data_IF_621637121730
#
_entry.id   IF_621637121730
#
_cell.length_a   1.000
_cell.length_b   1.000
_cell.length_c   1.000
_cell.angle_alpha   90.00
_cell.angle_beta   90.00
_cell.angle_gamma   90.00
#
_symmetry.space_group_name_H-M   'P 1'
#
loop_
_entity.id
_entity.type
_entity.pdbx_description
1 polymer ?
#
# COMPACT_ATOMS: atom_id res chain seq x y z
N UNK A 1 -3.28 -4.45 6.44
CA UNK A 1 -4.33 -6.00 6.39
C UNK A 1 -3.98 -7.23 6.66
N UNK A 2 -2.51 -7.82 6.06
CA UNK A 2 -2.03 -9.11 6.34
C UNK A 2 -1.59 -9.31 7.83
N UNK A 3 -0.70 -8.01 8.53
CA UNK A 3 -0.10 -8.30 9.59
C UNK A 3 -1.37 -8.29 10.99
N UNK A 4 -2.12 -7.34 10.85
CA UNK A 4 -3.42 -6.75 11.05
C UNK A 4 -4.47 -8.34 11.57
N UNK A 5 -4.73 -8.97 10.38
CA UNK A 5 -5.52 -10.05 10.56
C UNK A 5 -5.01 -11.23 11.11
N UNK A 6 -3.76 -11.38 10.82
CA UNK A 6 -2.96 -12.46 11.53
C UNK A 6 -3.12 -12.24 13.02
N UNK A 7 -2.67 -11.16 13.42
CA UNK A 7 -3.17 -10.87 14.76
C UNK A 7 -4.60 -10.69 15.86
N UNK A 8 -5.81 -10.59 14.81
CA UNK A 8 -6.94 -10.98 14.73
C UNK A 8 -7.41 -12.76 14.99
N UNK A 9 -6.47 -13.29 14.27
CA UNK A 9 -7.12 -14.56 13.90
C UNK A 9 -6.08 -15.45 15.05
N UNK A 10 -5.23 -15.09 14.95
CA UNK A 10 -3.92 -15.65 16.57
C UNK A 10 -5.06 -15.64 17.85
N UNK A 11 -5.84 -14.19 17.81
CA UNK A 11 -6.46 -13.68 18.93
C UNK A 11 -7.22 -14.79 19.01
N UNK A 12 -8.49 -14.36 17.91
CA UNK A 12 -9.75 -15.19 18.32
C UNK A 12 -9.48 -17.10 18.35
N UNK A 13 -8.25 -17.46 17.41
CA UNK A 13 -7.66 -18.75 18.45
C UNK A 13 -7.72 -18.59 19.13
N UNK A 14 -6.77 -18.47 20.17
CA UNK A 14 -6.46 -18.01 21.83
C UNK A 14 -7.56 -17.57 22.49
N UNK A 15 -8.44 -17.07 22.19
CA UNK A 15 -9.93 -16.86 22.70
C UNK A 15 -10.76 -18.29 22.94
N UNK A 16 -10.71 -19.29 22.13
CA UNK A 16 -11.57 -20.27 22.10
C UNK A 16 -10.87 -21.60 22.98
N UNK A 17 -9.43 -21.25 23.27
CA UNK A 17 -8.71 -21.97 24.10
C UNK A 17 -8.91 -22.05 25.91
N UNK A 18 -9.21 -20.60 26.13
CA UNK A 18 -8.69 -20.07 27.39
C UNK A 18 -9.55 -19.02 28.09
N UNK A 19 -10.57 -20.16 28.80
CA UNK A 19 -11.51 -19.38 30.24
C UNK A 19 -10.36 -18.96 30.86
N UNK A 20 -10.94 -17.99 31.60
CA UNK A 20 -10.61 -17.24 33.26
C UNK A 20 -10.32 -15.58 32.77
N UNK A 21 -9.48 -15.09 33.96
CA UNK A 21 -9.34 -13.50 34.26
C UNK A 21 -8.02 -12.76 33.52
N UNK A 22 -6.93 -13.48 33.01
CA UNK A 22 -6.23 -13.28 31.98
C UNK A 22 -6.74 -13.16 30.84
N UNK A 23 -7.81 -13.65 30.04
CA UNK A 23 -8.44 -13.47 29.06
C UNK A 23 -8.92 -11.71 28.62
N UNK A 24 -8.97 -11.58 29.72
CA UNK A 24 -9.71 -10.26 29.78
C UNK A 24 -8.90 -8.72 29.12
N UNK A 25 -7.82 -9.11 29.57
CA UNK A 25 -6.13 -8.85 29.65
C UNK A 25 -5.75 -8.46 28.27
N UNK A 26 -5.73 -9.72 27.85
CA UNK A 26 -5.10 -9.92 26.38
C UNK A 26 -5.77 -9.93 25.53
N UNK A 27 -7.21 -10.08 25.58
CA UNK A 27 -7.95 -9.93 24.51
C UNK A 27 -8.47 -8.17 24.28
N UNK A 28 -7.94 -7.60 25.72
CA UNK A 28 -7.73 -5.78 25.25
C UNK A 28 -6.80 -5.30 25.31
N UNK A 29 -5.69 -6.27 24.85
CA UNK A 29 -4.55 -5.44 24.56
C UNK A 29 -4.28 -5.69 23.07
N UNK A 30 -4.90 -7.41 22.52
CA UNK A 30 -4.81 -7.21 21.12
C UNK A 30 -6.27 -6.71 20.59
N UNK A 31 -6.77 -5.96 20.71
CA UNK A 31 -7.98 -5.21 20.54
C UNK A 31 -7.62 -4.05 20.46
N UNK A 32 -6.52 -3.44 21.27
CA UNK A 32 -5.79 -2.10 21.36
C UNK A 32 -4.37 -2.29 20.05
N UNK A 33 -3.77 -3.13 19.54
CA UNK A 33 -2.65 -3.37 18.97
C UNK A 33 -3.12 -3.84 17.21
N UNK A 34 -4.66 -3.82 17.52
CA UNK A 34 -5.47 -3.86 15.97
C UNK A 34 -5.65 -2.77 15.90
N UNK A 35 -6.33 -2.22 16.76
CA UNK A 35 -6.62 -0.69 16.28
C UNK A 35 -5.25 0.63 15.57
N UNK A 36 -4.45 -0.02 16.30
CA UNK A 36 -3.41 0.63 15.82
C UNK A 36 -2.96 0.27 14.40
N UNK A 37 -3.03 -0.91 14.40
CA UNK A 37 -2.39 -1.64 12.91
C UNK A 37 -3.25 -1.37 11.71
N UNK A 38 -4.57 -0.98 12.34
CA UNK A 38 -5.90 -0.96 11.21
C UNK A 38 -6.07 1.03 10.65
N UNK A 39 -5.36 1.87 12.06
CA UNK A 39 -5.08 3.05 11.77
C UNK A 39 -4.16 3.09 11.25
N UNK A 40 -2.71 2.70 11.57
CA UNK A 40 -1.51 2.77 10.71
C UNK A 40 -1.73 2.55 9.13
N UNK A 41 -2.29 1.29 8.91
CA UNK A 41 -2.90 1.03 7.55
C UNK A 41 -3.87 1.72 6.45
N UNK A 42 -4.85 1.76 7.32
CA UNK A 42 -5.33 3.41 6.62
C UNK A 42 -4.44 4.08 6.45
N UNK A 43 -4.15 4.79 7.14
CA UNK A 43 -3.35 6.35 7.04
C UNK A 43 -2.21 5.94 6.05
N UNK A 44 -1.64 4.33 5.65
CA UNK A 44 -0.74 4.65 4.46
C UNK A 44 -1.48 4.24 3.46
N UNK A 45 -2.59 3.72 3.25
CA UNK A 45 -3.39 3.72 2.18
C UNK A 45 -3.77 4.82 1.41
N UNK A 46 -4.32 5.68 2.55
CA UNK A 46 -4.70 7.42 1.96
C UNK A 46 -3.70 8.30 1.90
N UNK A 47 -2.21 8.04 2.38
CA UNK A 47 -1.01 8.53 2.19
C UNK A 47 -0.72 8.07 0.47
N UNK A 48 -0.99 6.93 0.11
CA UNK A 48 -0.24 6.24 -0.96
C UNK A 48 -1.67 6.92 -2.35
N UNK A 49 -2.74 6.75 -2.04
CA UNK A 49 -4.11 7.08 -2.77
C UNK A 49 -4.51 8.55 -2.62
N UNK A 50 -3.92 9.15 -2.31
CA UNK A 50 -4.06 10.98 -2.24
C UNK A 50 -3.74 11.37 -3.56
N UNK A 51 -2.84 10.74 -4.13
CA UNK A 51 -1.99 11.36 -5.37
C UNK A 51 -3.13 11.16 -6.53
N UNK A 52 -3.04 10.06 -6.04
CA UNK A 52 -4.28 9.74 -7.49
C UNK A 52 -5.75 10.15 -7.31
N UNK A 53 -5.99 10.82 -6.11
CA UNK A 53 -7.75 11.22 -5.98
C UNK A 53 -7.25 12.67 -6.44
N UNK A 54 -6.09 13.40 -5.78
CA UNK A 54 -5.98 14.56 -6.11
C UNK A 54 -6.43 15.15 -7.57
N UNK A 55 -5.49 13.82 -8.51
CA UNK A 55 -4.82 14.16 -10.09
C UNK A 55 -7.01 14.16 -10.50
N UNK A 56 -7.85 13.03 -10.31
CA UNK A 56 -8.47 13.05 -10.84
C UNK A 56 -10.18 13.15 -10.26
N UNK A 57 -10.17 13.58 -8.63
CA UNK A 57 -11.60 14.17 -8.41
C UNK A 57 -10.76 15.01 -7.38
N UNK A 58 -10.29 16.00 -7.88
CA UNK A 58 -10.14 17.20 -6.90
C UNK A 58 -11.04 18.03 -6.34
N UNK A 59 -12.09 17.94 -6.52
CA UNK A 59 -13.64 18.19 -5.39
C UNK A 59 -13.60 17.38 -3.88
N UNK A 60 -13.34 15.69 -4.38
CA UNK A 60 -13.22 14.93 -3.36
C UNK A 60 -12.11 14.95 -2.40
N UNK A 61 -11.20 15.80 -2.95
CA UNK A 61 -9.74 15.70 -1.93
C UNK A 61 -9.98 16.39 -0.62
N UNK A 62 -10.53 17.23 -0.58
CA UNK A 62 -10.91 17.70 0.58
C UNK A 62 -11.51 17.05 1.50
N UNK A 63 -12.71 16.45 1.06
CA UNK A 63 -13.60 15.69 2.21
C UNK A 63 -12.55 14.51 2.07
N UNK A 64 -11.55 13.79 1.41
CA UNK A 64 -10.81 12.76 1.58
C UNK A 64 -9.44 12.85 3.13
N UNK A 65 -9.07 14.12 2.70
CA UNK A 65 -8.26 15.06 3.58
C UNK A 65 -8.91 15.15 4.78
N UNK A 66 -9.99 15.57 5.01
CA UNK A 66 -10.86 15.39 6.30
C UNK A 66 -11.05 14.32 7.02
N UNK A 67 -11.61 13.04 5.86
CA UNK A 67 -12.81 12.07 6.42
C UNK A 67 -11.09 11.17 7.46
N UNK A 68 -9.81 10.76 6.72
CA UNK A 68 -8.30 10.24 7.45
C UNK A 68 -8.82 10.39 8.91
N UNK A 69 -9.20 11.70 9.27
CA UNK A 69 -9.00 12.27 11.12
C UNK A 69 -10.00 11.71 11.55
N UNK A 70 -10.98 11.31 10.87
CA UNK A 70 -12.32 10.66 11.57
C UNK A 70 -12.50 9.48 11.79
N UNK A 71 -12.01 8.99 10.10
CA UNK A 71 -11.71 7.35 10.06
C UNK A 71 -11.12 6.72 11.29
N UNK A 72 -9.24 8.10 11.36
CA UNK A 72 -8.60 7.14 12.31
C UNK A 72 -9.41 7.34 13.97
N UNK A 73 -9.97 8.24 14.38
CA UNK A 73 -10.54 8.69 15.47
C UNK A 73 -11.75 7.06 15.51
N UNK A 74 -12.59 6.64 14.90
CA UNK A 74 -13.19 5.36 14.88
C UNK A 74 -13.18 4.46 15.18
N UNK A 75 -11.82 3.91 14.57
CA UNK A 75 -10.65 2.67 14.86
C UNK A 75 -10.61 2.73 15.68
N UNK A 76 -9.73 4.00 16.15
CA UNK A 76 -9.18 3.73 17.72
C UNK A 76 -10.48 3.81 18.86
N UNK A 77 -11.08 4.48 18.50
CA UNK A 77 -12.55 3.64 19.53
C UNK A 77 -12.96 2.48 19.57
N UNK A 78 -13.31 1.90 18.56
CA UNK A 78 -13.26 0.40 18.96
C UNK A 78 -12.74 -0.34 19.78
N UNK A 79 -12.14 -0.10 20.28
CA UNK A 79 -10.86 -0.74 21.24
C UNK A 79 -11.32 0.13 22.78
N UNK A 80 -12.04 0.81 23.29
CA UNK A 80 -12.59 1.12 24.01
C UNK A 80 -13.26 0.47 25.09
N UNK A 81 -14.51 -0.51 24.56
CA UNK A 81 -15.33 -0.85 25.37
C UNK A 81 -14.61 -2.39 25.85
N UNK A 82 -13.56 -2.71 24.94
CA UNK A 82 -12.53 -3.94 25.97
C UNK A 82 -11.67 -3.54 26.34
N UNK A 83 -11.10 -2.24 26.43
CA UNK A 83 -10.63 -1.67 27.99
C UNK A 83 -11.73 -1.37 29.02
N UNK A 84 -12.61 -0.99 28.80
CA UNK A 84 -13.97 -0.61 29.86
C UNK A 84 -13.99 -1.94 30.76
N UNK A 85 -14.12 -3.25 29.98
CA UNK A 85 -14.57 -3.95 29.99
C UNK A 85 -13.78 -4.81 31.06
N UNK A 86 -12.45 -5.08 30.61
CA UNK A 86 -11.25 -5.16 31.20
C UNK A 86 -10.77 -4.71 33.14
N UNK A 87 -11.07 -3.33 32.96
CA UNK A 87 -11.03 -2.89 34.03
C UNK A 87 -12.26 -2.64 34.87
N UNK A 88 -13.53 -2.57 34.59
CA UNK A 88 -15.05 -2.94 35.63
C UNK A 88 -14.85 -4.26 35.71
N UNK A 89 -14.41 -4.86 34.96
CA UNK A 89 -15.16 -6.62 35.64
C UNK A 89 -14.81 -6.80 36.58
N UNK A 90 -13.45 -6.94 37.60
CA UNK A 90 -13.20 -7.15 38.69
C UNK A 90 -13.31 -6.73 39.89
N UNK A 91 -14.18 -5.37 39.10
CA UNK A 91 -14.68 -3.84 40.29
C UNK A 91 -16.04 -4.16 40.73
N UNK A 92 -16.89 -4.67 39.77
CA UNK A 92 -18.27 -4.36 39.62
C UNK A 92 -18.82 -6.03 39.62
N UNK A 93 -19.70 -6.30 40.66
CA UNK A 93 -20.47 -7.77 40.52
C UNK A 93 -21.68 -7.04 39.53
N UNK A 94 -22.09 -8.19 39.41
CA UNK A 94 -23.15 -7.88 38.00
C UNK A 94 -23.19 -7.79 36.79
N UNK A 95 -21.99 -7.36 36.35
CA UNK A 95 -21.87 -6.51 35.01
C UNK A 95 -22.61 -7.33 33.94
N UNK A 96 -23.08 -6.28 33.16
CA UNK A 96 -23.76 -7.20 32.15
C UNK A 96 -22.88 -7.23 30.92
N UNK A 97 -22.03 -8.29 30.98
CA UNK A 97 -20.51 -8.40 29.97
C UNK A 97 -21.35 -8.90 27.96
N UNK A 98 -22.55 -9.28 28.14
CA UNK A 98 -23.18 -8.95 26.68
C UNK A 98 -23.03 -8.30 26.26
N UNK A 99 -23.95 -6.88 27.03
CA UNK A 99 -24.20 -6.02 26.17
C UNK A 99 -22.86 -5.09 25.75
N UNK A 100 -21.52 -5.39 26.50
CA UNK A 100 -20.60 -4.52 26.23
C UNK A 100 -19.99 -5.41 25.18
N UNK A 101 -20.22 -6.42 24.74
CA UNK A 101 -19.46 -7.28 23.81
C UNK A 101 -20.00 -6.93 22.52
N UNK A 102 -21.92 -6.96 22.89
CA UNK A 102 -22.63 -6.67 21.71
C UNK A 102 -21.79 -4.70 21.37
N UNK A 103 -21.84 -3.92 22.15
CA UNK A 103 -21.44 -3.02 21.87
C UNK A 103 -20.29 -2.86 20.76
N UNK A 104 -19.43 -3.75 21.62
CA UNK A 104 -17.73 -3.67 20.78
C UNK A 104 -18.09 -4.47 19.73
N UNK A 105 -18.67 -5.92 19.38
CA UNK A 105 -18.72 -5.55 18.62
C UNK A 105 -19.82 -4.90 17.10
N UNK A 106 -20.43 -3.76 17.29
CA UNK A 106 -20.78 -2.47 17.14
C UNK A 106 -20.12 -1.77 16.46
N UNK A 107 -18.74 -1.54 17.12
CA UNK A 107 -17.84 -0.69 17.15
C UNK A 107 -16.72 -1.28 15.54
N UNK A 108 -16.95 -2.64 16.11
CA UNK A 108 -15.77 -3.29 14.76
C UNK A 108 -16.45 -3.00 13.34
N UNK A 109 -17.59 -3.77 13.86
CA UNK A 109 -17.77 -3.65 12.42
C UNK A 109 -18.60 -2.07 11.47
N UNK A 110 -18.79 -0.58 12.34
CA UNK A 110 -18.56 0.11 12.21
C UNK A 110 -17.23 0.65 11.51
N UNK A 111 -16.31 0.46 12.33
CA UNK A 111 -15.02 0.34 11.77
C UNK A 111 -14.62 -0.30 10.58
N UNK A 112 -14.70 -1.56 10.44
CA UNK A 112 -14.80 -2.52 8.90
C UNK A 112 -15.55 -1.73 7.98
N UNK A 113 -16.56 -1.20 8.04
CA UNK A 113 -17.35 -0.43 7.11
C UNK A 113 -16.97 1.47 6.75
N UNK A 114 -16.80 1.22 7.50
CA UNK A 114 -15.61 2.87 7.32
C UNK A 114 -14.52 2.22 6.44
N UNK A 115 -13.59 1.22 6.53
CA UNK A 115 -12.24 1.18 5.95
C UNK A 115 -12.52 0.60 4.83
N UNK A 116 -13.78 -0.59 4.37
CA UNK A 116 -14.56 -0.79 3.30
C UNK A 116 -14.86 0.46 2.51
N UNK A 117 -15.21 1.45 2.82
CA UNK A 117 -15.77 2.69 2.17
C UNK A 117 -14.97 3.59 1.54
N UNK A 118 -13.97 3.69 2.52
CA UNK A 118 -12.50 4.79 2.13
C UNK A 118 -12.00 3.82 1.15
N UNK A 119 -11.44 2.30 1.51
CA UNK A 119 -10.84 1.47 0.21
C UNK A 119 -11.48 1.27 -1.22
N UNK A 120 -12.91 1.20 -1.18
CA UNK A 120 -14.01 1.50 -2.30
C UNK A 120 -13.55 2.63 -2.99
N UNK A 121 -13.83 4.12 -2.65
CA UNK A 121 -13.07 5.35 -2.70
C UNK A 121 -12.36 5.34 -3.58
N UNK A 122 -10.83 4.74 -2.88
CA UNK A 122 -9.33 4.89 -3.28
C UNK A 122 -9.40 3.81 -4.62
N UNK A 123 -10.15 2.84 -4.77
CA UNK A 123 -9.80 1.66 -5.88
C UNK A 123 -10.84 2.71 -7.01
N UNK A 124 -11.71 2.99 -6.71
CA UNK A 124 -12.68 3.69 -7.91
C UNK A 124 -11.98 4.70 -8.70
N UNK A 125 -11.12 5.54 -8.10
CA UNK A 125 -10.35 6.75 -8.12
C UNK A 125 -9.03 5.60 -8.87
N UNK A 126 -8.75 5.33 -8.46
CA UNK A 126 -7.34 4.25 -9.11
C UNK A 126 -7.74 3.55 -10.58
N UNK A 127 -8.80 2.64 -10.63
CA UNK A 127 -9.57 2.64 -11.66
C UNK A 127 -9.85 3.23 -12.63
N UNK A 128 -10.32 4.70 -12.21
CA UNK A 128 -10.57 5.86 -13.20
C UNK A 128 -9.24 6.38 -13.58
N UNK A 129 -8.54 6.59 -13.02
CA UNK A 129 -7.16 6.99 -13.21
C UNK A 129 -6.70 6.07 -14.74
N UNK A 130 -6.73 4.71 -14.35
CA UNK A 130 -5.42 3.88 -15.27
C UNK A 130 -6.86 3.37 -16.34
N UNK A 131 -8.14 3.97 -16.29
CA UNK A 131 -8.57 4.28 -17.79
C UNK A 131 -8.32 4.94 -18.63
N UNK A 132 -8.37 6.29 -18.10
CA UNK A 132 -7.69 7.66 -18.59
C UNK A 132 -6.08 7.64 -19.28
N UNK A 133 -5.69 6.83 -18.57
CA UNK A 133 -3.92 6.53 -19.05
C UNK A 133 -3.89 5.63 -20.08
N UNK A 134 -4.70 4.72 -20.16
CA UNK A 134 -5.33 3.85 -21.35
C UNK A 134 -5.70 4.67 -22.48
N UNK A 135 -6.91 5.26 -22.57
CA UNK A 135 -7.17 6.36 -23.46
C UNK A 135 -6.20 7.12 -23.70
N UNK A 136 -5.30 7.73 -23.14
CA UNK A 136 -4.71 8.79 -23.70
C UNK A 136 -3.22 8.16 -24.64
N UNK A 137 -3.24 7.09 -24.69
CA UNK A 137 -2.00 6.39 -25.15
C UNK A 137 -0.62 6.59 -24.77
N UNK A 138 -0.59 7.02 -23.34
CA UNK A 138 0.90 7.44 -22.53
C UNK A 138 1.06 6.32 -22.61
N UNK A 139 2.55 5.88 -22.71
CA UNK A 139 2.93 4.69 -23.20
C UNK A 139 3.08 3.87 -21.43
N UNK A 140 1.96 3.16 -21.93
CA UNK A 140 1.77 1.99 -20.59
C UNK A 140 2.94 0.98 -19.94
N UNK A 141 3.67 1.53 -21.02
CA UNK A 141 5.32 0.66 -20.94
C UNK A 141 5.94 0.98 -19.38
N UNK A 142 5.40 1.96 -18.94
CA UNK A 142 6.17 2.48 -17.72
C UNK A 142 5.69 2.62 -16.52
N UNK A 143 4.38 1.41 -16.76
CA UNK A 143 3.21 1.64 -15.58
C UNK A 143 2.85 0.32 -15.63
N UNK A 144 3.49 -0.99 -15.44
CA UNK A 144 3.28 -2.22 -15.79
C UNK A 144 3.23 -2.47 -13.97
N UNK A 145 3.87 -1.70 -12.73
CA UNK A 145 3.98 -2.09 -11.63
C UNK A 145 2.54 -1.63 -11.70
N UNK A 146 1.94 -0.26 -11.69
CA UNK A 146 0.47 0.45 -11.82
C UNK A 146 -0.92 -0.88 -11.83
N UNK A 147 -0.25 -1.50 -13.08
CA UNK A 147 -1.39 -2.70 -13.84
C UNK A 147 -1.56 -3.63 -12.73
N UNK A 148 -0.45 -4.43 -12.26
CA UNK A 148 -0.14 -5.32 -11.31
C UNK A 148 -1.14 -4.78 -9.89
N UNK A 149 -0.77 -3.74 -9.69
CA UNK A 149 -1.27 -3.73 -7.96
C UNK A 149 -2.69 -3.27 -8.56
N UNK A 150 -3.71 -2.71 -9.35
CA UNK A 150 -4.80 -2.71 -9.61
C UNK A 150 -5.35 -4.09 -9.51
N UNK A 151 -4.91 -5.26 -9.81
CA UNK A 151 -5.17 -6.25 -10.65
C UNK A 151 -5.59 -7.08 -9.31
N UNK A 152 -4.49 -6.90 -8.20
CA UNK A 152 -4.33 -7.58 -7.22
C UNK A 152 -5.18 -6.55 -5.77
N UNK A 153 -5.88 -4.94 -6.39
CA UNK A 153 -6.03 -4.75 -5.35
C UNK A 153 -7.67 -4.46 -5.49
N UNK A 154 -8.40 -4.93 -6.91
CA UNK A 154 -9.57 -5.54 -7.37
C UNK A 154 -10.17 -6.85 -6.74
N UNK A 155 -8.70 -8.06 -6.53
CA UNK A 155 -8.97 -9.19 -6.06
C UNK A 155 -9.23 -8.75 -4.45
N UNK A 156 -8.53 -8.24 -4.24
CA UNK A 156 -8.54 -8.14 -2.70
C UNK A 156 -10.34 -7.48 -2.15
N UNK A 157 -10.37 -6.30 -2.96
CA UNK A 157 -11.35 -5.78 -2.47
C UNK A 157 -12.49 -6.61 -3.20
N UNK A 158 -12.95 -7.52 -3.40
CA UNK A 158 -13.61 -7.84 -4.47
C UNK A 158 -13.89 -9.68 -3.47
N UNK A 159 -12.73 -9.56 -2.61
CA UNK A 159 -12.59 -11.25 -1.68
C UNK A 159 -13.19 -10.60 -0.41
N UNK A 160 -13.08 -9.29 -0.29
CA UNK A 160 -13.17 -8.56 1.06
C UNK A 160 -14.59 -8.31 1.07
N UNK A 161 -15.15 -7.71 0.20
CA UNK A 161 -17.17 -7.78 0.29
C UNK A 161 -17.22 -9.22 0.34
N UNK A 162 -16.88 -10.21 -0.06
CA UNK A 162 -17.13 -11.27 0.23
C UNK A 162 -17.45 -11.81 1.31
N UNK A 163 -16.06 -11.90 1.87
CA UNK A 163 -15.61 -12.31 3.38
C UNK A 163 -17.17 -10.89 4.06
N UNK A 164 -16.83 -9.90 4.30
CA UNK A 164 -18.05 -9.51 4.78
C UNK A 164 -19.56 -9.88 4.57
N UNK A 165 -19.81 -10.30 3.53
CA UNK A 165 -21.47 -10.76 3.41
C UNK A 165 -21.48 -12.35 3.78
N UNK A 166 -20.37 -12.99 3.98
CA UNK A 166 -20.48 -14.73 4.92
C UNK A 166 -20.34 -13.87 6.20
N UNK A 167 -19.67 -12.77 6.44
CA UNK A 167 -20.01 -12.26 8.45
C UNK A 167 -21.15 -12.27 8.72
N UNK A 168 -21.44 -11.67 7.89
CA UNK A 168 -23.16 -10.92 8.09
C UNK A 168 -24.17 -12.05 7.90
N UNK A 169 -24.23 -13.11 7.70
CA UNK A 169 -24.58 -14.21 7.44
C UNK A 169 -24.09 -14.94 8.22
N UNK A 170 -23.01 -15.37 8.70
CA UNK A 170 -22.85 -15.73 10.10
C UNK A 170 -23.51 -15.31 11.38
N UNK A 171 -23.67 -13.98 11.56
CA UNK A 171 -24.52 -13.02 12.58
C UNK A 171 -26.06 -13.25 12.49
N UNK A 172 -26.94 -13.54 11.56
CA UNK A 172 -27.80 -13.46 11.37
C UNK A 172 -28.21 -15.26 11.31
N UNK A 173 -27.62 -15.94 11.13
CA UNK A 173 -27.89 -17.82 10.98
C UNK A 173 -27.00 -18.25 12.57
N UNK A 174 -26.11 -17.79 12.78
CA UNK A 174 -25.22 -18.43 14.13
C UNK A 174 -24.56 -19.82 13.60
N UNK A 175 -24.42 -19.76 12.76
CA UNK A 175 -24.30 -21.19 12.29
C UNK A 175 -22.13 -21.38 12.09
N UNK A 176 -21.53 -21.79 12.34
CA UNK A 176 -20.15 -21.60 13.04
C UNK A 176 -18.84 -22.14 11.58
N UNK A 177 -19.72 -23.15 11.18
CA UNK A 177 -19.21 -23.03 9.37
C UNK A 177 -19.13 -21.48 8.14
N UNK A 178 -20.32 -20.80 8.50
CA UNK A 178 -20.01 -19.50 8.00
C UNK A 178 -18.99 -18.48 8.64
N UNK A 179 -18.32 -18.45 10.08
CA UNK A 179 -17.57 -18.13 10.71
C UNK A 179 -16.15 -18.27 9.77
N UNK A 180 -15.95 -19.97 10.22
CA UNK A 180 -14.95 -20.77 9.74
C UNK A 180 -14.38 -20.50 8.48
N UNK A 181 -15.71 -20.41 7.38
CA UNK A 181 -15.49 -20.07 5.84
C UNK A 181 -14.61 -19.11 5.34
N UNK A 182 -15.28 -17.59 6.46
CA UNK A 182 -15.23 -16.31 6.76
C UNK A 182 -13.49 -16.32 6.75
N UNK A 183 -12.95 -17.12 7.65
CA UNK A 183 -11.81 -16.95 8.21
C UNK A 183 -10.55 -17.73 6.73
N UNK A 184 -11.35 -18.52 6.70
CA UNK A 184 -10.53 -19.30 5.13
C UNK A 184 -10.26 -17.99 4.18
N UNK A 185 -11.34 -16.95 4.14
CA UNK A 185 -11.08 -15.91 3.02
C UNK A 185 -10.42 -15.28 3.44
N UNK A 186 -10.26 -14.73 4.42
CA UNK A 186 -9.29 -13.86 4.93
C UNK A 186 -7.80 -14.25 4.88
N UNK A 187 -7.73 -15.64 5.18
CA UNK A 187 -6.20 -16.33 4.51
C UNK A 187 -6.11 -16.52 3.53
N UNK A 188 -7.23 -16.04 2.65
CA UNK A 188 -7.16 -15.77 0.82
C UNK A 188 -6.51 -14.29 0.53
N UNK A 189 -7.33 -12.89 1.29
CA UNK A 189 -6.89 -11.86 1.24
C UNK A 189 -5.42 -11.87 1.59
N UNK A 190 -4.94 -12.45 2.75
CA UNK A 190 -3.78 -12.46 2.89
C UNK A 190 -2.58 -12.87 1.52
N UNK A 191 -2.62 -14.16 1.18
CA UNK A 191 -2.17 -14.58 0.09
C UNK A 191 -2.16 -13.49 -1.19
N UNK A 192 -3.16 -12.87 -1.13
CA UNK A 192 -3.18 -12.00 -2.26
C UNK A 192 -2.80 -10.99 -2.38
N UNK A 193 -2.36 -10.22 -0.99
CA UNK A 193 -1.44 -9.56 -0.64
C UNK A 193 0.04 -9.43 -0.62
N UNK A 194 0.23 -10.87 -0.01
CA UNK A 194 1.35 -11.17 -0.40
C UNK A 194 1.75 -11.66 -1.96
N UNK A 195 1.25 -11.96 -2.59
CA UNK A 195 1.14 -12.10 -4.34
C UNK A 195 1.48 -10.64 -4.83
N UNK A 196 0.85 -9.58 -4.78
CA UNK A 196 0.86 -8.43 -5.14
C UNK A 196 2.85 -7.80 -4.48
N UNK A 197 3.07 -8.25 -3.29
CA UNK A 197 4.39 -7.65 -2.66
C UNK A 197 5.60 -8.81 -3.69
N UNK A 198 5.44 -9.83 -3.89
CA UNK A 198 6.29 -10.41 -4.47
C UNK A 198 6.40 -10.37 -6.30
N UNK A 199 5.17 -10.43 -6.46
CA UNK A 199 4.65 -10.02 -8.29
C UNK A 199 5.63 -8.39 -8.10
N UNK A 200 5.79 -7.43 -7.60
CA UNK A 200 5.99 -6.26 -7.47
C UNK A 200 7.74 -6.54 -7.39
N UNK A 201 8.31 -7.49 -6.31
CA UNK A 201 9.31 -7.19 -6.39
C UNK A 201 10.26 -8.11 -7.13
N UNK A 202 9.46 -9.35 -7.68
CA UNK A 202 10.36 -9.70 -9.40
C UNK A 202 10.40 -9.14 -10.38
N UNK A 203 9.69 -7.80 -10.34
CA UNK A 203 9.67 -6.91 -11.32
C UNK A 203 10.62 -5.60 -10.98
N UNK A 204 10.70 -5.46 -10.40
CA UNK A 204 11.99 -4.40 -9.70
C UNK A 204 13.37 -5.38 -9.51
N UNK A 205 13.40 -6.45 -9.65
CA UNK A 205 14.56 -7.52 -9.98
C UNK A 205 14.74 -7.71 -11.59
N UNK A 206 13.75 -8.02 -12.74
CA UNK A 206 13.32 -7.64 -13.66
C UNK A 206 14.51 -6.12 -14.25
N UNK A 207 13.53 -5.09 -13.71
CA UNK A 207 14.20 -4.16 -14.35
C UNK A 207 15.36 -3.64 -14.10
N UNK A 208 15.80 -4.14 -12.73
CA UNK A 208 17.24 -3.76 -12.31
C UNK A 208 18.38 -4.80 -13.48
N UNK A 209 17.89 -5.93 -13.98
CA UNK A 209 18.45 -6.49 -14.80
C UNK A 209 18.76 -6.15 -15.98
N UNK A 210 17.25 -5.91 -16.55
CA UNK A 210 17.06 -4.79 -17.47
C UNK A 210 18.01 -3.66 -18.29
N UNK A 211 18.69 -3.28 -16.53
CA UNK A 211 19.22 -2.12 -16.57
C UNK A 211 20.77 -2.41 -16.43
N UNK A 212 21.04 -3.10 -16.33
CA UNK A 212 22.59 -3.66 -15.94
C UNK A 212 23.07 -4.05 -17.28
N UNK A 213 21.86 -4.86 -18.04
CA UNK A 213 22.37 -5.41 -19.58
C UNK A 213 22.32 -4.62 -20.95
N UNK A 214 21.51 -3.54 -20.74
CA UNK A 214 21.68 -2.04 -20.86
C UNK A 214 22.79 -1.08 -20.90
N UNK A 215 23.43 -1.20 -19.78
CA UNK A 215 24.66 -0.55 -19.85
C UNK A 215 26.11 -1.49 -19.93
N UNK A 216 25.98 -2.93 -19.75
CA UNK A 216 27.13 -3.97 -20.33
C UNK A 216 26.97 -4.00 -21.79
N UNK A 217 25.86 -3.86 -22.38
CA UNK A 217 25.70 -4.00 -23.91
C UNK A 217 26.00 -2.94 -24.66
N UNK A 218 26.17 -1.52 -23.85
CA UNK A 218 26.27 -0.17 -24.25
C UNK A 218 27.85 -0.17 -24.57
N UNK A 219 28.38 -0.50 -23.14
CA UNK A 219 30.03 -0.30 -22.89
C UNK A 219 30.52 -1.72 -23.83
N UNK A 220 30.64 -2.39 -24.46
CA UNK A 220 30.56 -2.91 -25.32
C UNK A 220 30.30 -2.52 -26.78
N UNK A 221 29.75 -2.25 -27.46
CA UNK A 221 29.36 -1.48 -28.57
C UNK A 221 30.66 -0.21 -29.07
N UNK A 222 31.01 0.95 -27.50
CA UNK A 222 31.74 2.11 -26.90
C UNK A 222 33.05 1.55 -27.45
N UNK A 223 33.49 0.33 -26.73
CA UNK A 223 34.70 -0.69 -26.46
C UNK A 223 35.06 -1.14 -28.56
N UNK A 224 33.98 -1.42 -28.98
CA UNK A 224 34.67 -1.38 -30.42
C UNK A 224 34.74 -0.58 -30.96
N UNK A 225 34.03 0.51 -30.95
CA UNK A 225 34.22 1.95 -31.90
C UNK A 225 35.74 2.30 -31.79
N UNK A 226 36.23 2.56 -30.25
CA UNK A 226 37.38 2.89 -29.56
C UNK A 226 38.69 1.95 -30.72
N UNK A 227 38.62 0.79 -30.99
CA UNK A 227 39.45 0.34 -31.39
C UNK A 227 39.61 0.49 -32.99
N UNK A 228 38.41 0.47 -33.51
CA UNK A 228 38.55 0.75 -35.07
C UNK A 228 39.25 2.26 -35.35
N UNK A 229 38.71 3.04 -34.95
CA UNK A 229 39.69 5.14 -34.73
C UNK A 229 40.97 4.87 -34.56
N UNK A 230 41.53 3.91 -33.81
CA UNK A 230 42.65 3.66 -34.08
C UNK A 230 44.09 3.01 -34.85
N UNK A 231 42.90 2.76 -35.83
CA UNK A 231 43.27 1.95 -37.29
C UNK A 231 43.01 2.71 -38.25
N UNK A 232 42.47 3.83 -38.55
CA UNK A 232 42.93 4.93 -39.71
C UNK A 232 43.56 5.63 -39.29
N UNK A 233 44.50 6.15 -38.36
CA UNK A 233 45.42 6.95 -37.81
C UNK A 233 46.86 6.11 -38.27
N UNK A 234 46.79 4.92 -39.14
CA UNK A 234 48.60 4.58 -39.79
C UNK A 234 48.64 4.69 -41.73
N UNK A 235 48.03 5.49 -41.97
CA UNK A 235 48.05 5.92 -43.61
C UNK A 235 47.78 7.40 -43.72
N UNK A 236 48.78 8.45 -43.22
CA UNK A 236 48.89 9.59 -43.57
C UNK A 236 50.35 10.13 -42.28
N UNK A 237 51.10 10.09 -42.98
CA UNK A 237 51.73 11.41 -43.97
C UNK A 237 52.29 12.30 -43.05
N UNK A 238 53.47 12.40 -42.95
CA UNK A 238 53.89 13.86 -42.53
C UNK A 238 54.20 15.05 -43.13
N UNK A 239 53.42 15.62 -42.25
CA UNK A 239 53.28 17.35 -42.47
C UNK A 239 53.46 18.38 -41.18
N UNK A 240 54.30 18.71 -40.82
CA UNK A 240 54.97 20.09 -40.76
C UNK A 240 54.53 20.65 -39.42
N UNK A 241 54.49 21.23 -38.18
CA UNK A 241 54.06 22.02 -37.40
C UNK A 241 53.36 22.62 -37.25
N UNK A 242 51.89 23.40 -36.86
CA UNK A 242 52.18 24.86 -36.31
C UNK A 242 51.31 24.55 -34.61
N UNK A 243 52.11 25.17 -33.74
CA UNK A 243 51.35 24.87 -32.41
C UNK A 243 49.99 26.26 -32.15
N UNK A 244 49.12 25.64 -31.43
CA UNK A 244 47.99 26.24 -30.75
C UNK A 244 47.14 26.27 -29.74
N UNK A 245 46.66 26.75 -28.79
CA UNK A 245 46.74 26.21 -27.30
C UNK A 245 45.45 25.64 -26.64
N UNK A 246 45.73 24.84 -25.47
CA UNK A 246 44.63 24.28 -24.70
C UNK A 246 43.20 25.02 -24.58
N UNK A 247 42.39 24.14 -24.77
CA UNK A 247 40.85 24.57 -24.12
C UNK A 247 40.62 23.60 -23.75
N UNK A 248 39.62 23.47 -22.20
CA UNK A 248 39.40 23.17 -21.44
C UNK A 248 37.83 22.40 -22.14
N UNK A 249 37.93 21.59 -22.41
CA UNK A 249 36.15 20.32 -22.32
C UNK A 249 36.06 20.64 -21.15
N UNK A 250 34.50 21.65 -21.28
CA UNK A 250 33.01 21.49 -20.75
C UNK A 250 32.50 20.56 -21.69
N UNK A 251 32.01 19.83 -20.36
CA UNK A 251 31.18 18.74 -20.87
C UNK A 251 29.65 19.55 -21.48
N UNK A 252 29.48 19.22 -22.61
CA UNK A 252 27.99 19.65 -23.34
C UNK A 252 26.72 19.31 -22.15
N UNK A 253 25.83 20.14 -22.14
CA UNK A 253 24.84 20.25 -21.40
C UNK A 253 23.73 19.08 -22.21
N UNK A 254 23.50 18.19 -20.75
CA UNK A 254 22.39 16.87 -21.74
C UNK A 254 21.14 17.92 -22.31
N UNK A 255 20.99 18.02 -23.15
CA UNK A 255 19.30 18.68 -23.86
C UNK A 255 18.36 17.93 -22.55
N UNK A 256 17.26 18.75 -22.02
CA UNK A 256 16.15 18.00 -21.21
C UNK A 256 15.84 17.79 -19.81
N UNK A 257 16.86 17.55 -18.93
CA UNK A 257 16.84 17.66 -17.52
C UNK A 257 16.49 18.98 -17.19
N UNK A 258 14.66 18.97 -17.34
CA UNK A 258 14.18 19.75 -16.33
C UNK A 258 14.56 19.75 -15.00
N UNK A 259 14.87 20.20 -14.32
CA UNK A 259 15.72 20.37 -13.08
C UNK A 259 13.95 21.40 -12.38
N UNK A 260 13.43 20.34 -11.81
CA UNK A 260 12.59 21.06 -11.01
C UNK A 260 12.84 21.35 -9.95
N UNK A 261 13.30 22.37 -9.85
CA UNK A 261 13.68 23.01 -8.70
C UNK A 261 12.77 23.48 -7.56
N UNK A 262 12.22 22.36 -7.51
CA UNK A 262 11.18 23.00 -5.95
C UNK A 262 11.91 24.47 -5.14
N UNK A 263 11.33 25.05 -5.47
CA UNK A 263 11.20 26.26 -4.39
C UNK A 263 10.25 25.92 -3.53
N UNK A 264 11.01 25.69 -2.37
CA UNK A 264 10.17 25.72 -1.15
C UNK A 264 9.83 27.08 -0.42
N UNK A 265 8.93 28.22 -0.72
CA UNK A 265 8.67 29.26 -0.40
C UNK A 265 8.22 28.73 1.04
N UNK A 266 8.90 29.43 2.15
CA UNK A 266 8.64 29.26 3.32
C UNK A 266 7.88 30.32 3.28
N UNK A 267 6.49 30.38 3.71
CA UNK A 267 5.72 31.53 4.14
C UNK A 267 5.35 31.42 5.54
N UNK A 268 6.12 32.16 6.09
CA UNK A 268 5.84 32.65 7.64
C UNK A 268 4.71 33.40 7.90
N UNK A 269 3.90 32.96 8.67
CA UNK A 269 2.55 33.58 9.35
C UNK A 269 3.02 33.38 11.12
#
# INVERSE_FOLDING_TARGET
MAISFIGYYSSAATRALSTGYQFNVTNAMVSLFLSFIESSYVYYAWKRGIFVLKREFPRLTSFAERSIYVILSIILVQSIPNLVLCYLKPRVEGLNVKRFETVGNGFIALSGLCVIAFDLVLLSAFIQFVRKANVAGASIESDKKLVIVCRYGIGAIATSLTTLAIFVLYFVTGIVAFNTVSQLVLGLIFALLLGMKVSLFHQEIQEAQNLQARITGKSEKTSYSSKLSGLELGISGEVESIGIPSQSETAPPLPNAKRSTVVMSVNKK
#
